data_IF_453898908996
#
_entry.id   IF_453898908996
#
_cell.length_a   1.000
_cell.length_b   1.000
_cell.length_c   1.000
_cell.angle_alpha   90.00
_cell.angle_beta   90.00
_cell.angle_gamma   90.00
#
_symmetry.space_group_name_H-M   'P 1'
#
loop_
_entity.id
_entity.type
_entity.pdbx_description
1 polymer ?
#
# COMPACT_ATOMS: atom_id res chain seq x y z
N UNK A 1 11.64 33.27 -62.25
CA UNK A 1 12.40 31.65 -61.74
C UNK A 1 11.86 31.22 -60.26
N UNK A 2 11.90 32.10 -59.18
CA UNK A 2 11.10 32.12 -58.10
C UNK A 2 9.42 30.88 -57.98
N UNK A 3 8.90 31.50 -59.00
CA UNK A 3 7.68 30.74 -59.27
C UNK A 3 7.70 29.31 -59.30
N UNK A 4 8.39 28.50 -60.38
CA UNK A 4 9.27 27.65 -60.78
C UNK A 4 9.68 26.51 -59.52
N UNK A 5 10.07 27.30 -58.51
CA UNK A 5 10.86 26.64 -58.03
C UNK A 5 10.33 26.47 -57.01
N UNK A 6 9.33 27.50 -56.02
CA UNK A 6 8.26 27.13 -55.45
C UNK A 6 7.38 26.07 -55.47
N UNK A 7 6.32 25.85 -56.95
CA UNK A 7 5.80 24.99 -57.03
C UNK A 7 6.54 23.58 -56.82
N UNK A 8 7.98 23.43 -57.42
CA UNK A 8 8.90 22.09 -57.18
C UNK A 8 8.96 21.52 -55.53
N UNK A 9 9.57 22.70 -54.96
CA UNK A 9 9.26 22.30 -53.38
C UNK A 9 8.04 22.13 -52.81
N UNK A 10 6.56 22.38 -53.25
CA UNK A 10 5.67 22.22 -52.68
C UNK A 10 5.12 20.88 -53.37
N UNK A 11 5.51 20.23 -54.59
CA UNK A 11 5.21 18.92 -54.78
C UNK A 11 6.01 17.96 -54.26
N UNK A 12 7.76 18.50 -53.84
CA UNK A 12 8.32 17.29 -53.40
C UNK A 12 7.90 17.41 -51.96
N UNK A 13 7.37 18.38 -51.49
CA UNK A 13 6.89 18.25 -49.60
C UNK A 13 5.69 17.88 -49.80
N UNK A 14 4.75 17.87 -50.81
CA UNK A 14 3.33 16.78 -50.48
C UNK A 14 3.35 15.34 -51.06
N UNK A 15 4.59 15.17 -52.01
CA UNK A 15 5.06 13.90 -52.11
C UNK A 15 5.25 13.00 -51.46
N UNK A 16 6.65 13.91 -50.36
CA UNK A 16 7.09 13.51 -48.99
C UNK A 16 5.88 12.96 -48.37
N UNK A 17 4.90 14.24 -47.71
CA UNK A 17 4.00 14.12 -46.85
C UNK A 17 2.88 13.04 -47.74
N UNK A 18 2.72 13.05 -48.70
CA UNK A 18 1.96 11.24 -48.99
C UNK A 18 2.54 10.48 -48.83
N UNK A 19 3.50 10.20 -49.20
CA UNK A 19 4.66 9.03 -48.95
C UNK A 19 4.84 8.85 -47.90
N UNK A 20 5.05 9.56 -46.16
CA UNK A 20 4.88 9.41 -45.11
C UNK A 20 3.29 9.11 -44.23
N UNK A 21 2.42 9.29 -45.19
CA UNK A 21 1.21 9.17 -44.87
C UNK A 21 0.50 7.62 -45.00
N UNK A 22 1.04 7.13 -46.51
CA UNK A 22 0.86 6.11 -46.89
C UNK A 22 1.78 5.10 -45.78
N UNK A 23 3.26 5.45 -45.73
CA UNK A 23 3.57 4.55 -45.16
C UNK A 23 2.93 4.37 -43.52
N UNK A 24 2.92 5.48 -42.75
CA UNK A 24 1.75 5.26 -41.39
C UNK A 24 0.54 4.45 -41.21
N UNK A 25 -0.27 4.61 -42.83
CA UNK A 25 -1.63 4.27 -42.89
C UNK A 25 -1.18 2.46 -43.19
N UNK A 26 -0.11 1.95 -43.58
CA UNK A 26 0.72 0.34 -43.62
C UNK A 26 1.22 -0.06 -42.60
N UNK A 27 1.34 0.80 -42.05
CA UNK A 27 2.14 0.33 -40.47
C UNK A 27 0.68 0.29 -39.12
N UNK A 28 -0.23 1.54 -39.44
CA UNK A 28 -1.20 1.08 -38.57
C UNK A 28 -2.50 -0.12 -39.30
N UNK A 29 -2.28 -0.46 -40.21
CA UNK A 29 -2.51 -1.47 -40.63
C UNK A 29 -2.05 -2.89 -40.04
N UNK A 30 -0.77 -2.56 -40.36
CA UNK A 30 0.02 -3.75 -39.87
C UNK A 30 -0.13 -4.48 -38.15
N UNK A 31 -0.20 -2.99 -37.57
CA UNK A 31 -0.67 -2.92 -36.38
C UNK A 31 -1.82 -3.17 -35.92
N UNK A 32 -2.37 -3.14 -36.53
CA UNK A 32 -3.64 -3.59 -36.60
C UNK A 32 -3.90 -4.74 -36.63
N UNK A 33 -3.44 -5.75 -37.28
CA UNK A 33 -3.41 -7.30 -37.66
C UNK A 33 -2.76 -7.96 -36.69
N UNK A 34 -1.72 -7.37 -35.95
CA UNK A 34 -1.28 -8.17 -34.69
C UNK A 34 0.00 -7.99 -34.46
N UNK A 35 0.78 -7.83 -33.27
CA UNK A 35 1.83 -7.53 -32.52
C UNK A 35 3.08 -8.10 -33.88
N UNK A 36 3.61 -7.01 -33.79
CA UNK A 36 4.85 -7.06 -34.79
C UNK A 36 6.12 -6.69 -33.79
N UNK A 37 6.85 -8.30 -34.21
CA UNK A 37 8.20 -8.59 -33.10
C UNK A 37 9.61 -7.91 -34.25
N UNK A 38 10.34 -6.98 -33.29
CA UNK A 38 11.55 -6.37 -33.37
C UNK A 38 12.50 -6.49 -32.85
N UNK A 39 12.44 -7.50 -33.14
CA UNK A 39 14.21 -8.62 -32.49
C UNK A 39 15.29 -7.86 -32.44
N UNK A 40 15.31 -6.88 -33.67
CA UNK A 40 16.65 -6.13 -33.87
C UNK A 40 16.79 -4.75 -33.32
N UNK A 41 15.46 -4.71 -32.46
CA UNK A 41 15.20 -3.39 -31.77
C UNK A 41 16.04 -3.99 -30.44
N UNK A 42 15.50 -5.11 -29.49
CA UNK A 42 16.03 -5.71 -28.33
C UNK A 42 17.67 -5.00 -27.94
N UNK A 43 18.38 -5.81 -29.28
CA UNK A 43 19.61 -5.52 -28.82
C UNK A 43 19.87 -3.76 -28.95
N UNK A 44 19.57 -3.16 -29.81
CA UNK A 44 19.72 -1.58 -29.31
C UNK A 44 19.35 -0.70 -28.10
N UNK A 45 18.07 -1.27 -27.11
CA UNK A 45 17.86 -1.10 -26.25
C UNK A 45 18.44 -1.43 -25.69
N UNK A 46 19.45 -2.77 -25.56
CA UNK A 46 20.33 -3.00 -24.73
C UNK A 46 21.54 -2.38 -24.26
N UNK A 47 21.85 -1.89 -25.47
CA UNK A 47 23.28 -1.35 -25.57
C UNK A 47 22.93 0.22 -25.04
N UNK A 48 21.79 0.82 -25.46
CA UNK A 48 21.18 1.75 -25.14
C UNK A 48 21.08 2.13 -24.07
N UNK A 49 20.65 1.41 -23.21
CA UNK A 49 20.25 1.01 -21.42
C UNK A 49 21.25 0.62 -21.07
N UNK A 50 22.05 0.09 -20.82
CA UNK A 50 23.71 -0.54 -20.90
C UNK A 50 24.60 0.71 -20.51
N UNK A 51 24.66 1.23 -21.73
CA UNK A 51 25.37 2.58 -21.67
C UNK A 51 25.54 3.55 -20.88
N UNK A 52 24.52 3.59 -20.25
CA UNK A 52 24.32 4.37 -19.10
C UNK A 52 24.29 4.45 -17.75
N UNK A 53 24.84 2.62 -17.44
CA UNK A 53 24.85 1.79 -16.39
C UNK A 53 25.80 1.38 -15.78
N UNK A 54 26.54 1.91 -14.54
CA UNK A 54 27.43 1.14 -14.32
C UNK A 54 27.21 0.66 -13.35
N UNK A 55 25.98 -0.08 -12.87
CA UNK A 55 25.99 -0.32 -11.47
C UNK A 55 25.02 -2.06 -11.71
N UNK A 56 24.33 -2.23 -12.77
CA UNK A 56 23.82 -3.10 -13.32
C UNK A 56 23.54 -3.08 -15.55
N UNK A 57 23.34 -4.39 -15.93
CA UNK A 57 23.45 -4.10 -16.87
C UNK A 57 21.62 -5.28 -17.25
N UNK A 58 20.58 -4.17 -18.26
CA UNK A 58 19.58 -5.56 -18.59
C UNK A 58 20.02 -6.54 -19.60
N UNK A 59 19.42 -7.46 -19.80
CA UNK A 59 19.20 -8.21 -20.78
C UNK A 59 17.86 -8.87 -21.15
N UNK A 60 17.61 -8.49 -22.29
CA UNK A 60 16.16 -8.73 -22.64
C UNK A 60 16.01 -9.68 -24.17
N UNK A 61 14.78 -10.68 -24.01
CA UNK A 61 15.33 -11.36 -25.28
C UNK A 61 14.03 -11.47 -26.42
N UNK A 62 13.58 -10.57 -26.58
CA UNK A 62 12.60 -9.82 -27.77
C UNK A 62 11.76 -8.52 -27.43
N UNK A 63 11.88 -7.75 -28.59
CA UNK A 63 11.01 -6.81 -28.16
C UNK A 63 9.25 -6.57 -29.43
N UNK A 64 8.61 -6.51 -29.08
CA UNK A 64 7.14 -6.24 -29.58
C UNK A 64 6.55 -5.34 -29.47
N UNK A 65 6.36 -5.06 -30.54
CA UNK A 65 5.24 -3.71 -30.81
C UNK A 65 3.95 -3.39 -30.86
N UNK A 66 3.04 -3.55 -30.06
CA UNK A 66 1.28 -3.42 -30.36
C UNK A 66 0.70 -2.15 -29.96
N UNK A 67 -0.33 -2.37 -30.44
CA UNK A 67 -1.51 -0.90 -31.05
C UNK A 67 -2.28 -1.50 -29.36
N UNK A 68 -1.91 -0.91 -28.39
CA UNK A 68 -2.64 -0.81 -27.60
C UNK A 68 -4.25 0.35 -27.51
N UNK A 69 -4.61 0.88 -28.56
CA UNK A 69 -5.90 2.10 -28.75
C UNK A 69 -4.95 2.75 -28.96
N UNK A 70 -6.25 3.98 -28.46
CA UNK A 70 -5.79 5.37 -29.04
C UNK A 70 -5.62 6.07 -27.77
N UNK A 71 -5.32 5.67 -26.09
CA UNK A 71 -5.20 6.22 -25.17
C UNK A 71 -3.59 5.66 -25.32
N UNK A 72 -3.26 5.08 -25.59
CA UNK A 72 -1.76 4.23 -25.74
C UNK A 72 -1.31 4.03 -27.44
N UNK A 73 -1.04 5.24 -27.99
CA UNK A 73 -1.37 4.38 -29.26
C UNK A 73 0.10 3.69 -29.80
N UNK A 74 1.13 3.55 -29.09
CA UNK A 74 2.54 2.64 -29.60
C UNK A 74 2.98 1.93 -28.20
N UNK A 75 2.74 0.36 -27.81
CA UNK A 75 2.65 -0.02 -27.26
C UNK A 75 4.38 -0.70 -26.77
N UNK A 76 5.18 -0.55 -26.63
CA UNK A 76 6.77 -1.27 -27.04
C UNK A 76 6.78 -2.39 -25.40
N UNK A 77 6.47 -3.56 -26.21
CA UNK A 77 6.54 -5.09 -24.89
C UNK A 77 8.04 -5.41 -24.93
N UNK A 78 8.17 -5.86 -23.71
CA UNK A 78 9.89 -6.24 -24.00
C UNK A 78 9.83 -8.04 -22.95
N UNK A 79 10.12 -8.90 -23.72
CA UNK A 79 10.01 -10.19 -23.02
C UNK A 79 10.97 -10.96 -21.89
N UNK A 80 11.26 -11.37 -21.26
CA UNK A 80 12.07 -11.70 -20.07
C UNK A 80 13.03 -10.90 -19.80
N UNK A 81 13.10 -9.53 -19.70
CA UNK A 81 13.80 -8.88 -18.76
C UNK A 81 14.65 -9.32 -17.60
N UNK A 82 15.52 -9.61 -17.91
CA UNK A 82 16.61 -10.15 -16.98
C UNK A 82 18.06 -8.77 -16.78
N UNK A 83 17.54 -8.38 -14.88
CA UNK A 83 18.50 -7.56 -14.30
C UNK A 83 20.01 -8.20 -14.48
N UNK A 84 21.00 -7.85 -14.34
CA UNK A 84 22.39 -8.39 -14.01
C UNK A 84 22.98 -7.32 -13.38
N UNK A 85 23.95 -8.17 -12.47
CA UNK A 85 25.45 -7.26 -12.12
C UNK A 85 25.78 -7.06 -13.38
N UNK A 86 27.24 -6.66 -12.98
CA UNK A 86 28.12 -6.15 -13.93
C UNK A 86 29.02 -7.38 -13.69
N UNK A 87 29.31 -8.03 -13.26
CA UNK A 87 29.57 -9.45 -13.21
C UNK A 87 28.90 -10.83 -13.75
N UNK A 88 28.08 -10.36 -14.47
CA UNK A 88 26.76 -11.27 -14.95
C UNK A 88 25.94 -12.23 -14.02
N UNK A 89 26.21 -11.79 -12.93
CA UNK A 89 25.16 -12.15 -11.72
C UNK A 89 23.78 -11.88 -11.80
N UNK A 90 22.69 -13.06 -11.84
CA UNK A 90 21.28 -12.14 -11.83
C UNK A 90 20.69 -11.58 -10.66
N UNK A 91 20.39 -10.38 -11.10
CA UNK A 91 20.19 -9.73 -9.73
C UNK A 91 18.45 -10.22 -9.87
N UNK A 92 17.50 -10.75 -10.62
CA UNK A 92 16.16 -10.29 -11.02
C UNK A 92 15.30 -10.32 -12.32
N UNK A 93 14.35 -11.29 -12.34
CA UNK A 93 13.81 -11.40 -13.66
C UNK A 93 12.48 -10.69 -13.62
N UNK A 94 12.02 -10.05 -14.77
CA UNK A 94 10.37 -10.06 -15.10
C UNK A 94 10.08 -10.19 -16.21
N UNK A 95 8.97 -11.01 -16.01
CA UNK A 95 8.74 -11.80 -17.33
C UNK A 95 8.57 -11.09 -18.74
N UNK A 96 7.28 -10.22 -18.24
CA UNK A 96 7.36 -8.61 -19.54
C UNK A 96 7.22 -7.60 -18.73
N UNK A 97 7.72 -6.50 -19.85
CA UNK A 97 7.80 -4.80 -19.24
C UNK A 97 7.31 -4.48 -20.50
N UNK A 98 6.07 -3.76 -20.44
CA UNK A 98 5.36 -2.66 -21.19
C UNK A 98 5.70 -1.68 -20.97
N UNK A 99 6.19 -0.50 -22.12
CA UNK A 99 6.47 0.97 -21.47
C UNK A 99 5.98 1.89 -22.98
N UNK A 100 5.25 2.81 -22.78
CA UNK A 100 4.54 3.83 -23.92
C UNK A 100 5.60 5.10 -23.84
N UNK A 101 6.31 5.56 -24.71
CA UNK A 101 7.14 6.63 -25.06
C UNK A 101 6.03 8.17 -24.73
N UNK A 102 6.68 9.25 -24.20
CA UNK A 102 5.65 10.34 -24.18
C UNK A 102 5.82 11.25 -25.37
N UNK A 103 4.64 11.48 -26.09
CA UNK A 103 4.98 12.23 -27.53
C UNK A 103 5.09 13.76 -26.89
N UNK A 104 4.70 13.99 -25.91
CA UNK A 104 6.05 15.67 -25.63
C UNK A 104 6.86 15.47 -25.63
N UNK A 105 7.78 14.58 -24.64
CA UNK A 105 9.01 14.28 -24.79
C UNK A 105 9.67 14.11 -26.32
N UNK A 106 9.34 13.28 -27.34
CA UNK A 106 9.82 13.32 -28.58
C UNK A 106 9.94 14.38 -29.40
N UNK A 107 8.83 15.60 -29.01
CA UNK A 107 8.56 16.59 -30.06
C UNK A 107 9.62 17.42 -29.17
N UNK A 108 10.54 17.62 -28.27
CA UNK A 108 11.22 18.42 -27.87
C UNK A 108 12.87 17.24 -28.06
N UNK A 109 12.52 16.23 -28.72
CA UNK A 109 13.78 14.91 -28.88
C UNK A 109 14.14 14.23 -28.25
N UNK A 110 13.44 14.21 -26.93
CA UNK A 110 14.11 12.96 -25.65
C UNK A 110 12.92 11.84 -26.01
N UNK A 111 14.53 10.56 -25.93
CA UNK A 111 13.22 9.45 -25.49
C UNK A 111 12.89 9.14 -24.30
N UNK A 112 11.73 9.35 -23.65
CA UNK A 112 10.80 9.24 -22.25
C UNK A 112 9.82 8.27 -22.32
N UNK A 113 9.90 8.15 -21.50
CA UNK A 113 9.04 6.83 -21.22
C UNK A 113 7.56 7.78 -20.55
N UNK A 114 6.65 7.25 -21.05
CA UNK A 114 4.89 7.66 -20.15
C UNK A 114 4.51 7.05 -19.33
N UNK A 115 4.62 5.46 -19.56
CA UNK A 115 4.28 4.71 -18.94
C UNK A 115 5.17 3.59 -18.97
N UNK A 116 4.97 2.85 -17.79
CA UNK A 116 6.06 1.46 -17.19
C UNK A 116 4.90 0.27 -16.65
N UNK A 117 4.88 -0.85 -17.30
CA UNK A 117 3.82 -1.69 -16.81
C UNK A 117 5.12 -3.20 -16.78
N UNK A 118 5.10 -3.64 -15.80
CA UNK A 118 5.94 -4.71 -15.31
C UNK A 118 4.48 -6.18 -14.83
N UNK A 119 5.03 -6.83 -15.69
CA UNK A 119 3.89 -8.02 -15.64
C UNK A 119 4.57 -9.49 -14.80
N UNK A 120 3.99 -9.72 -13.83
CA UNK A 120 4.24 -11.15 -13.24
C UNK A 120 5.82 -11.06 -12.76
N UNK A 121 6.28 -9.67 -11.75
CA UNK A 121 7.57 -9.76 -11.31
C UNK A 121 7.69 -10.45 -9.60
N UNK A 122 8.68 -11.27 -9.76
CA UNK A 122 8.93 -11.67 -8.64
C UNK A 122 9.88 -10.90 -7.62
N UNK A 123 9.19 -10.15 -6.71
CA UNK A 123 9.65 -9.34 -5.64
C UNK A 123 9.94 -9.89 -4.55
N UNK A 124 10.92 -9.31 -3.56
CA UNK A 124 11.03 -9.41 -2.11
C UNK A 124 10.80 -7.94 -1.71
N UNK A 125 10.08 -7.96 -0.63
CA UNK A 125 9.82 -6.76 0.31
C UNK A 125 10.45 -7.00 1.40
N UNK A 126 11.43 -6.60 2.43
CA UNK A 126 12.45 -7.03 3.57
C UNK A 126 12.37 -5.87 4.37
N UNK A 127 11.65 -6.39 5.99
CA UNK A 127 12.54 -5.50 6.47
C UNK A 127 13.32 -5.75 7.91
N UNK A 128 14.23 -4.68 7.85
CA UNK A 128 15.38 -5.03 8.93
C UNK A 128 15.15 -5.15 10.41
N UNK A 129 16.36 -5.96 10.90
CA UNK A 129 15.78 -5.32 12.34
C UNK A 129 16.23 -3.94 13.16
N UNK A 130 16.64 -3.00 12.44
CA UNK A 130 16.46 -1.13 12.37
C UNK A 130 15.47 -0.36 11.52
N UNK A 131 14.25 -1.60 11.44
CA UNK A 131 13.00 -0.73 10.92
C UNK A 131 13.23 -0.42 9.27
N UNK A 132 14.04 -0.28 8.48
CA UNK A 132 14.41 0.03 7.28
C UNK A 132 13.83 -1.40 6.15
N UNK A 133 13.27 -0.64 5.23
CA UNK A 133 12.60 -1.74 3.97
C UNK A 133 13.28 -1.06 2.78
N UNK A 134 13.56 -2.71 2.68
CA UNK A 134 14.25 -3.16 1.19
C UNK A 134 13.27 -3.89 0.00
N UNK A 135 13.71 -3.24 -0.52
CA UNK A 135 12.78 -3.91 -2.11
C UNK A 135 13.70 -4.77 -3.13
N UNK A 136 13.59 -5.60 -3.39
CA UNK A 136 14.77 -6.69 -4.47
C UNK A 136 13.55 -7.55 -5.18
N UNK A 137 14.40 -8.24 -5.83
CA UNK A 137 14.19 -9.71 -6.71
C UNK A 137 13.94 -10.79 -5.80
N UNK A 138 13.43 -11.72 -6.10
CA UNK A 138 13.67 -12.93 -5.21
C UNK A 138 15.06 -13.71 -5.63
N UNK A 139 15.43 -13.56 -6.68
CA UNK A 139 16.76 -14.09 -7.10
C UNK A 139 17.83 -13.83 -6.58
N UNK A 140 17.56 -12.77 -5.69
CA UNK A 140 19.39 -12.07 -5.18
C UNK A 140 19.00 -11.96 -3.80
N UNK A 141 20.10 -12.11 -2.72
CA UNK A 141 20.44 -11.57 -1.46
C UNK A 141 20.58 -10.08 -1.50
N UNK A 142 21.01 -9.80 -2.40
CA UNK A 142 21.70 -8.22 -2.59
C UNK A 142 20.23 -7.50 -3.09
N UNK A 143 19.58 -6.78 -1.55
CA UNK A 143 18.73 -5.77 -1.19
C UNK A 143 19.26 -4.42 -1.89
N UNK A 144 18.65 -3.99 -3.32
CA UNK A 144 18.89 -2.59 -3.81
C UNK A 144 17.83 -1.59 -2.70
N UNK A 145 17.94 -1.53 -1.55
CA UNK A 145 17.29 -0.45 -1.10
C UNK A 145 17.28 0.86 -1.62
N UNK A 146 18.13 1.17 -2.74
CA UNK A 146 18.50 2.71 -3.00
C UNK A 146 17.41 2.31 -4.40
N UNK A 147 17.53 1.35 -5.06
CA UNK A 147 16.65 1.66 -6.50
C UNK A 147 15.72 1.70 -6.38
N UNK A 148 14.49 1.46 -5.33
CA UNK A 148 13.18 1.70 -5.40
C UNK A 148 13.05 2.88 -4.80
N UNK A 149 13.87 3.52 -3.88
CA UNK A 149 13.65 4.81 -3.28
C UNK A 149 14.09 5.70 -4.03
N UNK A 150 15.34 5.84 -4.63
CA UNK A 150 15.55 6.49 -6.28
C UNK A 150 14.71 6.72 -7.10
N UNK A 151 13.84 5.62 -7.44
CA UNK A 151 12.58 5.46 -8.83
C UNK A 151 11.35 6.23 -7.41
N UNK A 152 11.40 6.23 -6.33
CA UNK A 152 10.54 7.10 -5.44
C UNK A 152 10.53 8.69 -5.68
N UNK A 153 11.93 8.74 -5.31
CA UNK A 153 12.19 9.88 -5.29
C UNK A 153 12.35 10.92 -6.57
N UNK A 154 12.57 10.20 -7.49
CA UNK A 154 12.43 10.76 -8.69
C UNK A 154 11.12 10.89 -9.50
N UNK A 155 9.95 10.02 -9.03
CA UNK A 155 8.54 10.54 -9.31
C UNK A 155 8.13 11.64 -8.35
N UNK A 156 8.84 11.61 -7.21
CA UNK A 156 8.42 12.80 -6.44
C UNK A 156 9.04 14.07 -6.26
N UNK A 157 10.46 13.99 -7.13
CA UNK A 157 10.95 14.96 -7.68
C UNK A 157 9.99 15.92 -8.43
N UNK A 158 10.27 17.57 -8.50
CA UNK A 158 9.43 18.51 -9.39
C UNK A 158 9.97 18.15 -11.06
N UNK A 159 9.00 18.15 -11.99
CA UNK A 159 8.75 18.16 -13.27
C UNK A 159 10.43 18.76 -13.61
N UNK A 160 11.42 18.08 -14.49
CA UNK A 160 12.40 18.41 -15.15
C UNK A 160 12.74 18.14 -16.52
N UNK A 161 12.22 19.14 -17.59
CA UNK A 161 12.02 18.52 -18.61
C UNK A 161 13.19 17.88 -19.53
N UNK A 162 14.54 18.38 -18.92
CA UNK A 162 15.75 17.49 -19.12
C UNK A 162 15.57 16.04 -18.52
N UNK A 163 15.07 15.56 -17.68
CA UNK A 163 14.76 14.42 -17.04
C UNK A 163 13.74 13.69 -17.63
N UNK A 164 14.75 12.50 -18.60
CA UNK A 164 13.37 11.28 -18.85
C UNK A 164 12.18 11.03 -18.09
N UNK A 165 13.15 10.62 -16.81
CA UNK A 165 11.52 10.11 -15.84
C UNK A 165 10.88 11.40 -15.53
N UNK A 166 10.99 12.36 -15.77
CA UNK A 166 9.90 13.76 -15.39
C UNK A 166 8.81 13.63 -15.80
N UNK A 167 8.96 12.58 -17.48
CA UNK A 167 7.86 12.50 -17.93
C UNK A 167 6.84 11.13 -17.76
N UNK A 168 7.45 10.43 -17.07
CA UNK A 168 6.47 9.29 -16.38
C UNK A 168 5.77 9.33 -15.56
N UNK A 169 4.22 9.50 -15.69
CA UNK A 169 3.10 9.46 -15.38
C UNK A 169 2.22 8.35 -14.88
N UNK A 170 2.61 7.12 -15.21
CA UNK A 170 1.69 5.84 -14.95
C UNK A 170 3.08 4.69 -14.48
N UNK A 171 3.08 3.88 -13.36
CA UNK A 171 3.86 2.97 -13.41
C UNK A 171 2.55 2.01 -12.39
N UNK A 172 2.68 0.87 -13.59
CA UNK A 172 2.06 -0.35 -13.10
C UNK A 172 2.86 -1.64 -12.66
N UNK A 173 2.22 -2.54 -11.50
CA UNK A 173 3.00 -3.46 -11.04
C UNK A 173 1.17 -4.54 -11.35
N UNK A 174 1.84 -5.27 -12.42
CA UNK A 174 0.63 -6.47 -12.63
C UNK A 174 0.88 -7.56 -12.62
N UNK A 175 0.04 -8.56 -11.19
CA UNK A 175 0.22 -10.07 -10.87
C UNK A 175 1.58 -10.00 -10.35
N UNK A 176 2.29 -8.99 -9.17
CA UNK A 176 3.39 -9.59 -8.69
C UNK A 176 3.48 -10.45 -7.91
N UNK A 177 4.34 -11.67 -7.82
CA UNK A 177 4.63 -12.23 -6.69
C UNK A 177 5.38 -11.43 -5.73
N UNK A 178 5.00 -11.13 -4.25
CA UNK A 178 5.62 -10.53 -3.07
C UNK A 178 5.69 -11.72 -1.84
N UNK A 179 7.15 -11.83 -1.83
CA UNK A 179 7.43 -12.02 -0.59
C UNK A 179 8.06 -11.06 0.72
N UNK A 180 6.96 -10.68 1.71
CA UNK A 180 7.31 -10.20 2.37
C UNK A 180 7.90 -10.31 3.51
N UNK A 181 9.26 -10.07 4.23
CA UNK A 181 10.39 -10.62 4.93
C UNK A 181 10.31 -9.99 6.26
N UNK A 182 10.01 -9.98 7.13
CA UNK A 182 9.90 -8.95 8.14
C UNK A 182 10.98 -9.41 9.49
N UNK A 183 12.31 -9.39 9.30
CA UNK A 183 12.94 -9.83 10.20
C UNK A 183 12.37 -8.93 12.08
N UNK A 184 12.15 -8.21 12.08
CA UNK A 184 11.58 -7.32 13.13
C UNK A 184 10.49 -7.65 13.89
N UNK A 185 9.55 -8.34 13.04
CA UNK A 185 8.45 -9.20 13.68
C UNK A 185 9.00 -11.07 13.54
N UNK A 186 9.67 -11.55 13.18
CA UNK A 186 10.21 -12.71 12.79
C UNK A 186 9.49 -13.63 11.96
N UNK A 187 8.59 -12.68 11.41
CA UNK A 187 7.77 -13.17 9.96
C UNK A 187 7.90 -12.87 8.24
N UNK A 188 7.69 -13.80 7.92
CA UNK A 188 7.07 -14.37 6.15
C UNK A 188 6.03 -14.38 5.87
N UNK A 189 5.43 -13.61 4.60
CA UNK A 189 4.11 -13.61 3.92
C UNK A 189 4.20 -13.81 2.72
N UNK A 190 4.08 -14.89 2.16
CA UNK A 190 4.03 -14.71 0.57
C UNK A 190 2.52 -14.38 -0.33
N UNK A 191 2.02 -12.97 -1.33
CA UNK A 191 1.05 -12.84 -1.81
C UNK A 191 1.79 -13.88 -3.41
N UNK A 192 0.93 -14.22 -3.85
CA UNK A 192 0.98 -14.46 -5.87
C UNK A 192 0.02 -13.55 -6.70
N UNK A 193 -0.31 -12.66 -6.22
CA UNK A 193 -1.05 -11.89 -7.31
C UNK A 193 -0.85 -10.43 -6.33
N UNK A 194 0.17 -9.37 -6.18
CA UNK A 194 -0.42 -8.54 -5.81
C UNK A 194 -0.23 -7.31 -7.56
N UNK A 195 -1.31 -6.51 -7.09
CA UNK A 195 -1.35 -5.22 -8.04
C UNK A 195 -0.93 -3.91 -7.37
N UNK A 196 0.03 -3.25 -7.89
CA UNK A 196 0.08 -2.18 -7.43
C UNK A 196 0.22 -1.17 -8.71
N UNK A 197 -0.48 0.21 -8.60
CA UNK A 197 -0.74 1.13 -9.37
C UNK A 197 -0.19 2.58 -9.37
N UNK A 198 0.86 3.21 -9.67
CA UNK A 198 1.48 4.52 -9.78
C UNK A 198 0.63 5.61 -10.34
N UNK A 199 -0.11 6.05 -9.99
CA UNK A 199 -0.23 7.53 -11.10
C UNK A 199 0.16 8.89 -10.80
N UNK A 200 0.94 9.78 -11.41
CA UNK A 200 1.79 11.26 -10.87
C UNK A 200 0.53 12.25 -12.03
N UNK A 201 0.25 13.44 -11.26
CA UNK A 201 -0.39 14.15 -11.73
C UNK A 201 0.24 15.69 -11.77
N UNK A 202 -0.41 16.61 -11.68
CA UNK A 202 0.05 18.09 -11.45
C UNK A 202 -0.23 18.43 -9.86
N UNK A 203 -0.77 17.98 -9.31
CA UNK A 203 -1.32 17.87 -7.66
C UNK A 203 -0.30 17.44 -6.96
N UNK A 204 0.20 15.87 -7.05
CA UNK A 204 1.46 14.79 -6.73
C UNK A 204 1.22 13.86 -7.18
N UNK A 205 1.29 12.09 -6.16
CA UNK A 205 1.43 11.06 -6.72
C UNK A 205 -0.05 10.38 -6.11
N UNK A 206 -0.72 9.38 -6.72
CA UNK A 206 -1.62 8.71 -6.49
C UNK A 206 -1.09 7.63 -6.63
N UNK A 207 -1.45 6.75 -5.55
CA UNK A 207 -1.07 5.16 -5.69
C UNK A 207 -2.32 4.43 -5.33
N UNK A 208 -2.44 2.91 -5.40
CA UNK A 208 -2.97 2.05 -5.64
C UNK A 208 -2.47 0.53 -5.13
N UNK A 209 -2.48 -0.35 -3.97
CA UNK A 209 -1.60 -1.54 -4.15
C UNK A 209 -2.76 -2.54 -3.80
N UNK A 210 -3.39 -3.66 -4.11
CA UNK A 210 -4.48 -4.43 -4.18
C UNK A 210 -3.41 -5.63 -3.73
N UNK A 211 -3.52 -6.68 -2.44
CA UNK A 211 -2.61 -7.90 -2.25
C UNK A 211 -3.74 -8.71 -1.65
N UNK A 212 -3.14 -9.85 -1.61
CA UNK A 212 -4.17 -10.66 -0.51
C UNK A 212 -2.92 -11.63 -0.13
N UNK A 213 -3.01 -11.67 1.42
CA UNK A 213 -1.68 -12.57 2.18
C UNK A 213 -2.89 -13.93 3.01
N UNK A 214 -1.79 -14.75 3.18
CA UNK A 214 -2.14 -16.08 3.61
C UNK A 214 -1.59 -15.47 5.76
N UNK A 215 -2.65 -14.98 6.47
CA UNK A 215 -2.79 -14.65 7.61
C UNK A 215 -2.91 -16.03 8.73
N UNK A 216 -1.99 -16.70 8.74
CA UNK A 216 -2.51 -17.67 9.62
C UNK A 216 -3.45 -18.95 9.09
N UNK A 217 -3.27 -19.02 8.09
CA UNK A 217 -3.80 -19.96 7.32
C UNK A 217 -5.07 -19.59 6.53
N UNK A 218 -5.37 -18.34 6.70
CA UNK A 218 -6.59 -17.18 6.11
C UNK A 218 -6.61 -16.40 4.89
N UNK A 219 -6.71 -15.82 4.06
CA UNK A 219 -6.30 -15.27 2.98
C UNK A 219 -7.06 -13.63 3.50
N UNK A 220 -6.38 -13.00 3.69
CA UNK A 220 -6.40 -11.73 3.44
C UNK A 220 -6.35 -10.84 2.39
N UNK A 221 -7.19 -9.95 2.22
CA UNK A 221 -6.91 -8.95 1.57
C UNK A 221 -6.93 -7.54 1.85
N UNK A 222 -6.08 -7.06 1.12
CA UNK A 222 -5.46 -5.35 1.55
C UNK A 222 -6.21 -4.73 0.01
N UNK A 223 -6.52 -3.58 0.71
CA UNK A 223 -6.77 -2.72 -0.73
C UNK A 223 -6.27 -1.34 0.00
N UNK A 224 -4.88 -0.78 -0.44
CA UNK A 224 -4.49 0.61 0.30
C UNK A 224 -4.43 1.35 -0.84
N UNK A 225 -4.92 2.68 -0.73
CA UNK A 225 -4.58 3.98 -1.12
C UNK A 225 -3.66 5.01 -0.92
N UNK A 226 -2.92 5.60 -1.90
CA UNK A 226 -1.88 5.92 -1.07
C UNK A 226 -2.21 7.63 -1.73
N UNK A 227 -2.13 8.57 -1.32
CA UNK A 227 -2.07 10.21 -2.24
C UNK A 227 -0.92 10.82 -1.40
N UNK A 228 -0.43 11.50 -1.91
CA UNK A 228 1.32 11.95 -1.64
C UNK A 228 0.32 13.31 -2.51
N UNK A 229 0.51 14.92 -1.67
CA UNK A 229 0.53 16.18 -2.41
C UNK A 229 1.35 17.12 -1.91
N UNK A 230 2.29 17.48 -3.33
CA UNK A 230 3.61 18.02 -3.26
C UNK A 230 3.98 19.32 -2.93
N UNK A 231 2.66 20.09 -2.68
CA UNK A 231 2.52 21.12 -2.10
C UNK A 231 2.79 21.10 -0.84
N UNK A 232 1.72 20.31 -0.38
CA UNK A 232 1.54 20.29 1.61
C UNK A 232 2.71 19.16 2.18
N UNK A 233 3.19 18.60 1.43
CA UNK A 233 3.85 17.30 1.20
C UNK A 233 3.43 16.31 2.28
N UNK A 234 2.19 16.27 1.87
CA UNK A 234 1.33 15.22 3.29
C UNK A 234 1.34 14.06 2.09
N UNK A 235 1.44 12.80 2.82
CA UNK A 235 1.16 11.63 2.64
C UNK A 235 -0.28 11.29 3.45
N UNK A 236 -1.04 10.70 2.59
CA UNK A 236 -2.70 10.12 2.98
C UNK A 236 -2.16 8.91 2.56
N UNK A 237 -2.67 8.15 3.53
CA UNK A 237 -2.74 6.89 3.54
C UNK A 237 -4.04 5.93 3.77
N UNK A 238 -4.91 5.19 2.82
CA UNK A 238 -5.73 4.51 3.29
C UNK A 238 -5.89 3.41 3.08
N UNK A 239 -5.96 2.62 4.08
CA UNK A 239 -5.98 0.91 3.83
C UNK A 239 -7.33 0.02 4.18
N UNK A 240 -7.65 -0.57 3.22
CA UNK A 240 -8.86 -1.37 3.43
C UNK A 240 -8.44 -2.67 3.53
N UNK A 241 -8.98 -3.43 4.99
CA UNK A 241 -8.71 -5.06 4.87
C UNK A 241 -9.69 -5.91 4.83
N UNK A 242 -9.61 -7.24 4.98
CA UNK A 242 -10.69 -8.11 5.15
C UNK A 242 -10.32 -8.75 6.84
N UNK A 243 -10.86 -10.06 7.19
CA UNK A 243 -11.12 -10.33 8.43
C UNK A 243 -9.44 -10.69 8.61
N UNK A 244 -9.04 -9.94 9.95
CA UNK A 244 -7.62 -10.36 10.30
C UNK A 244 -7.64 -10.18 11.52
N UNK A 245 -7.26 -11.30 12.32
CA UNK A 245 -7.27 -11.80 13.63
C UNK A 245 -6.39 -10.70 14.18
N UNK A 246 -6.57 -9.88 15.09
CA UNK A 246 -5.42 -8.96 15.99
C UNK A 246 -4.72 -9.53 16.68
N UNK A 247 -5.08 -10.50 17.54
CA UNK A 247 -4.36 -11.51 18.20
C UNK A 247 -2.65 -11.75 17.64
N UNK A 248 -2.57 -12.18 16.31
CA UNK A 248 -1.49 -12.75 15.54
C UNK A 248 -0.24 -12.16 15.49
N UNK A 249 -0.80 -10.92 15.70
CA UNK A 249 -0.20 -9.07 15.97
C UNK A 249 0.27 -9.28 17.47
N UNK A 250 0.02 -9.95 18.11
CA UNK A 250 -0.01 -9.45 19.80
C UNK A 250 1.88 -10.22 20.37
N UNK A 251 2.48 -10.99 19.54
CA UNK A 251 4.03 -11.63 20.03
C UNK A 251 4.70 -10.82 19.25
N UNK A 252 4.26 -9.42 17.92
CA UNK A 252 5.09 -9.06 17.10
C UNK A 252 5.91 -7.10 18.43
N UNK A 253 5.18 -7.01 18.95
CA UNK A 253 5.89 -5.84 19.85
C UNK A 253 5.34 -5.60 21.54
N UNK A 254 5.96 -5.52 22.65
CA UNK A 254 5.43 -5.42 23.67
C UNK A 254 4.38 -4.30 23.66
N UNK A 255 4.13 -3.47 23.02
CA UNK A 255 2.90 -2.41 22.90
C UNK A 255 1.60 -2.80 22.24
N UNK A 256 1.69 -4.17 21.23
CA UNK A 256 0.77 -5.01 20.76
C UNK A 256 0.18 -6.31 21.41
N UNK A 257 0.98 -6.56 22.88
CA UNK A 257 0.40 -7.57 24.04
C UNK A 257 -1.04 -7.52 24.13
N UNK A 258 -1.98 -6.15 24.08
CA UNK A 258 -2.91 -6.48 24.98
C UNK A 258 -3.94 -7.26 23.46
N UNK A 259 -3.86 -6.87 22.15
CA UNK A 259 -4.28 -7.23 20.93
C UNK A 259 -4.65 -9.19 21.42
N UNK A 260 -3.68 -9.65 22.37
CA UNK A 260 -3.94 -10.80 22.18
C UNK A 260 -5.32 -10.98 23.21
N UNK A 261 -6.22 -10.20 23.48
CA UNK A 261 -7.11 -9.97 23.78
C UNK A 261 -8.59 -9.80 23.14
N UNK A 262 -8.14 -9.65 21.73
CA UNK A 262 -9.13 -10.07 20.76
C UNK A 262 -8.92 -11.05 19.68
N UNK A 263 -9.41 -12.30 19.87
CA UNK A 263 -9.12 -13.36 18.94
C UNK A 263 -10.80 -13.69 18.48
N UNK A 264 -10.42 -12.99 17.22
CA UNK A 264 -11.92 -12.55 16.97
C UNK A 264 -11.45 -11.79 15.48
N UNK A 265 -11.81 -12.74 14.10
CA UNK A 265 -11.44 -11.34 12.83
C UNK A 265 -12.30 -10.10 12.70
N UNK A 266 -11.13 -9.14 12.60
CA UNK A 266 -11.49 -7.94 12.53
C UNK A 266 -11.56 -7.46 11.03
N UNK A 267 -12.30 -6.45 10.36
CA UNK A 267 -12.16 -5.61 8.99
C UNK A 267 -12.29 -4.42 9.24
N UNK A 268 -12.12 -3.86 8.20
CA UNK A 268 -12.23 -2.22 8.27
C UNK A 268 -11.85 -1.16 7.69
N UNK A 269 -11.27 -0.40 8.00
CA UNK A 269 -11.02 1.00 7.04
C UNK A 269 -9.43 1.79 8.18
N UNK A 270 -8.65 2.05 7.72
CA UNK A 270 -7.70 2.88 8.47
C UNK A 270 -7.13 3.73 7.81
N UNK A 271 -7.55 5.20 8.13
CA UNK A 271 -6.64 6.12 7.37
C UNK A 271 -5.59 7.34 8.24
N UNK A 272 -4.62 7.15 7.48
CA UNK A 272 -3.26 7.83 8.15
C UNK A 272 -2.70 9.17 7.21
N UNK A 273 -3.04 10.26 7.77
CA UNK A 273 -2.50 11.13 7.41
C UNK A 273 -0.71 11.69 7.94
N UNK A 274 -0.05 11.59 7.29
CA UNK A 274 1.67 11.80 8.08
C UNK A 274 2.57 12.99 7.34
N UNK A 275 3.21 13.35 7.78
CA UNK A 275 4.51 14.20 6.93
C UNK A 275 5.17 12.92 5.88
N UNK A 276 6.27 13.50 5.28
CA UNK A 276 7.39 12.44 4.34
C UNK A 276 8.51 11.68 5.75
N UNK A 277 8.59 12.41 6.86
CA UNK A 277 9.24 12.22 7.89
C UNK A 277 8.39 10.98 8.82
N UNK A 278 7.63 10.44 8.53
CA UNK A 278 7.12 9.22 8.77
C UNK A 278 5.77 10.34 10.36
N UNK A 279 5.93 11.01 10.23
CA UNK A 279 4.86 12.19 11.84
C UNK A 279 3.77 11.61 11.48
N UNK A 280 3.02 10.69 12.23
CA UNK A 280 1.30 10.68 12.08
C UNK A 280 0.98 11.94 12.74
N UNK A 281 0.27 12.47 12.00
CA UNK A 281 -0.51 13.91 11.89
C UNK A 281 -1.98 13.89 12.47
N UNK A 282 -2.51 13.07 11.68
CA UNK A 282 -3.99 12.36 12.05
C UNK A 282 -4.19 10.48 11.92
N UNK A 283 -4.91 9.39 12.39
CA UNK A 283 -5.58 8.69 11.87
C UNK A 283 -7.14 8.19 12.03
N UNK A 284 -7.60 8.16 11.29
CA UNK A 284 -9.14 7.46 11.23
C UNK A 284 -9.09 6.35 11.38
N UNK A 285 -9.85 5.13 12.49
CA UNK A 285 -10.29 3.78 11.89
C UNK A 285 -11.78 3.86 12.32
N UNK A 286 -12.43 2.74 11.32
CA UNK A 286 -13.61 1.88 11.72
C UNK A 286 -13.59 1.04 11.17
N UNK A 287 -13.70 -0.28 12.03
CA UNK A 287 -13.14 -1.67 12.61
C UNK A 287 -14.94 -1.77 12.84
N UNK A 288 -14.95 -3.30 12.26
CA UNK A 288 -16.18 -4.05 12.42
C UNK A 288 -15.39 -5.65 12.41
N UNK A 289 -16.17 -6.47 13.39
CA UNK A 289 -15.31 -8.14 13.54
C UNK A 289 -17.01 -8.58 14.04
N UNK A 290 -16.91 -10.05 13.25
CA UNK A 290 -17.42 -11.44 13.49
C UNK A 290 -17.40 -11.92 14.67
N UNK A 291 -17.95 -13.56 14.60
CA UNK A 291 -17.98 -13.91 16.00
C UNK A 291 -16.39 -14.76 16.48
N UNK A 292 -16.35 -14.34 17.65
CA UNK A 292 -14.85 -14.79 18.28
C UNK A 292 -14.96 -15.05 20.02
N UNK A 293 -13.67 -14.10 20.40
CA UNK A 293 -13.47 -14.19 21.60
C UNK A 293 -12.88 -13.12 22.60
N UNK A 294 -13.57 -12.54 23.10
CA UNK A 294 -12.41 -11.88 23.99
C UNK A 294 -12.33 -12.37 25.45
N UNK A 295 -10.75 -12.11 25.46
CA UNK A 295 -10.31 -13.01 26.38
C UNK A 295 -9.91 -11.09 27.54
N UNK A 296 -10.29 -11.55 28.82
CA UNK A 296 -10.35 -10.28 29.73
C UNK A 296 -8.50 -10.74 30.10
N UNK A 297 -8.17 -9.30 30.50
CA UNK A 297 -6.93 -9.98 31.36
C UNK A 297 -7.51 -10.03 32.98
N UNK A 298 -6.75 -10.51 33.76
CA UNK A 298 -6.69 -10.37 35.24
C UNK A 298 -6.84 -9.03 35.19
N UNK A 299 -7.75 -8.95 37.00
CA UNK A 299 -7.92 -9.72 37.66
C UNK A 299 -9.47 -10.78 37.14
N UNK A 300 -9.78 -10.16 36.15
CA UNK A 300 -11.14 -11.43 35.64
C UNK A 300 -10.63 -11.85 34.68
N UNK A 301 -9.49 -12.31 34.26
CA UNK A 301 -9.08 -13.87 33.50
C UNK A 301 -10.14 -14.71 33.16
N UNK A 302 -11.01 -14.32 32.16
CA UNK A 302 -12.28 -14.34 31.69
C UNK A 302 -12.26 -14.64 29.98
N UNK A 303 -12.79 -15.73 29.38
CA UNK A 303 -12.74 -15.37 28.15
C UNK A 303 -14.08 -15.17 27.76
N UNK A 304 -15.09 -14.28 26.73
CA UNK A 304 -16.45 -13.89 26.91
C UNK A 304 -16.83 -13.92 25.24
N UNK A 305 -17.68 -14.94 24.96
CA UNK A 305 -17.96 -15.17 23.31
C UNK A 305 -18.19 -13.83 23.20
N UNK A 306 -17.72 -13.62 21.85
CA UNK A 306 -18.39 -12.33 21.11
C UNK A 306 -19.10 -12.66 19.81
N UNK A 307 -20.26 -12.29 19.75
CA UNK A 307 -20.89 -12.05 18.24
C UNK A 307 -20.40 -11.27 17.10
N UNK A 308 -20.54 -9.78 17.87
CA UNK A 308 -19.93 -8.75 16.97
C UNK A 308 -19.33 -7.98 17.62
N UNK A 309 -18.19 -7.36 16.89
CA UNK A 309 -17.98 -5.54 17.66
C UNK A 309 -17.45 -4.86 16.39
N UNK A 310 -18.06 -3.16 16.84
CA UNK A 310 -17.91 -2.53 16.33
C UNK A 310 -16.83 -1.67 17.03
N UNK A 311 -15.62 -0.61 16.21
CA UNK A 311 -14.75 0.42 16.72
C UNK A 311 -14.64 1.61 15.87
N UNK A 312 -14.76 2.59 16.45
CA UNK A 312 -14.71 3.70 15.68
C UNK A 312 -13.90 4.86 16.13
N UNK A 313 -12.65 5.40 15.88
CA UNK A 313 -12.60 6.40 16.70
C UNK A 313 -11.67 7.58 16.18
N UNK A 314 -10.51 8.35 16.17
CA UNK A 314 -9.51 8.58 15.30
C UNK A 314 -8.57 9.35 16.84
N UNK A 315 -7.12 9.77 15.81
CA UNK A 315 -5.99 9.90 16.47
C UNK A 315 -5.41 11.11 16.03
N UNK A 316 -5.39 12.02 16.84
CA UNK A 316 -4.79 13.48 16.65
C UNK A 316 -3.41 13.54 17.12
N UNK A 317 -2.26 13.38 16.29
CA UNK A 317 -1.08 13.11 16.40
C UNK A 317 -0.21 14.27 17.04
N UNK A 318 -0.79 15.77 17.02
CA UNK A 318 -0.29 17.03 17.39
C UNK A 318 -0.34 17.20 18.94
N UNK A 319 -1.29 16.61 19.43
CA UNK A 319 -2.28 16.72 20.81
C UNK A 319 -2.06 14.96 21.39
N UNK A 320 -1.15 14.25 20.74
CA UNK A 320 -0.88 13.23 21.27
C UNK A 320 -2.24 12.25 21.52
N UNK A 321 -3.64 12.53 20.86
CA UNK A 321 -5.18 12.30 21.39
C UNK A 321 -5.55 11.19 20.51
N UNK A 322 -6.16 9.57 21.11
CA UNK A 322 -7.09 8.83 20.66
C UNK A 322 -8.19 9.45 21.18
N UNK A 323 -9.55 9.25 20.44
CA UNK A 323 -10.71 9.37 20.79
C UNK A 323 -11.36 8.45 20.21
N UNK A 324 -11.60 7.44 21.18
CA UNK A 324 -12.85 6.57 20.69
C UNK A 324 -14.45 6.54 20.54
N UNK A 325 -14.57 7.22 19.33
CA UNK A 325 -16.00 7.48 19.24
C UNK A 325 -17.19 6.53 19.65
N UNK A 326 -16.90 5.46 19.29
CA UNK A 326 -17.64 4.05 19.14
C UNK A 326 -17.15 3.12 19.15
N UNK A 327 -17.24 2.36 20.32
CA UNK A 327 -17.03 1.08 20.43
C UNK A 327 -18.26 0.14 21.50
N UNK A 328 -18.92 -0.88 20.32
CA UNK A 328 -19.93 -1.61 20.73
C UNK A 328 -19.70 -3.10 20.78
N UNK A 329 -19.67 -4.21 21.31
CA UNK A 329 -19.52 -5.21 21.62
C UNK A 329 -20.83 -6.02 22.27
N UNK A 330 -21.13 -6.63 21.55
CA UNK A 330 -22.47 -7.73 21.36
C UNK A 330 -22.23 -8.82 21.91
N UNK A 331 -21.99 -9.41 22.90
CA UNK A 331 -21.62 -10.57 23.68
C UNK A 331 -22.48 -11.88 23.54
N UNK A 332 -23.54 -11.74 22.56
CA UNK A 332 -24.25 -12.94 22.30
C UNK A 332 -25.17 -13.40 23.86
N UNK A 333 -26.15 -14.13 23.92
CA UNK A 333 -27.29 -14.47 24.81
C UNK A 333 -27.13 -15.40 26.07
N UNK A 334 -25.80 -15.74 25.96
CA UNK A 334 -25.06 -16.89 26.89
C UNK A 334 -24.12 -16.34 27.46
N UNK A 335 -23.46 -14.98 27.15
CA UNK A 335 -22.02 -14.26 27.96
C UNK A 335 -22.61 -13.99 29.25
N UNK A 336 -22.13 -14.17 30.11
CA UNK A 336 -22.26 -13.73 31.32
C UNK A 336 -20.27 -13.37 32.10
N UNK A 337 -20.32 -11.81 32.61
CA UNK A 337 -19.22 -11.72 33.59
C UNK A 337 -19.01 -12.47 34.64
N UNK A 338 -18.38 -12.97 35.43
CA UNK A 338 -17.76 -13.67 36.77
C UNK A 338 -16.77 -12.57 37.33
N UNK A 339 -17.14 -11.83 38.30
CA UNK A 339 -16.59 -10.79 39.20
C UNK A 339 -15.80 -11.35 40.20
N UNK A 340 -14.68 -11.35 40.29
CA UNK A 340 -13.66 -11.58 41.24
C UNK A 340 -14.19 -10.90 42.71
N UNK A 341 -13.06 -12.25 44.07
CA UNK A 341 -13.90 -12.05 45.20
C UNK A 341 -13.49 -10.81 45.69
N UNK A 342 -14.61 -9.99 46.70
CA UNK A 342 -15.01 -10.37 47.37
C UNK A 342 -16.66 -10.81 47.18
N UNK A 343 -16.83 -10.24 45.89
CA UNK A 343 -18.16 -9.87 45.20
C UNK A 343 -18.62 -11.58 44.29
N UNK A 344 -18.07 -11.99 43.95
CA UNK A 344 -17.90 -13.47 43.62
C UNK A 344 -19.31 -13.65 42.94
N UNK A 345 -19.86 -13.04 42.10
CA UNK A 345 -21.00 -13.13 41.37
C UNK A 345 -20.89 -13.26 40.05
N UNK A 346 -22.08 -13.67 39.52
CA UNK A 346 -21.79 -13.93 38.04
C UNK A 346 -23.22 -13.51 37.60
N UNK A 347 -22.50 -12.06 36.59
CA UNK A 347 -23.93 -11.26 35.99
C UNK A 347 -24.21 -11.56 34.38
N UNK A 348 -25.24 -12.00 33.66
CA UNK A 348 -25.56 -11.76 32.56
C UNK A 348 -25.15 -11.07 32.14
N UNK A 349 -24.22 -10.29 30.81
CA UNK A 349 -23.50 -8.99 29.86
C UNK A 349 -23.98 -9.89 28.41
N UNK A 350 -25.13 -9.36 27.99
CA UNK A 350 -25.68 -8.81 26.70
C UNK A 350 -24.64 -8.65 25.50
N UNK A 351 -24.68 -6.93 25.87
CA UNK A 351 -23.25 -6.11 25.09
C UNK A 351 -22.94 -4.85 26.42
N UNK A 352 -21.67 -4.82 25.42
CA UNK A 352 -20.79 -3.15 26.11
C UNK A 352 -20.70 -2.50 25.17
N UNK A 353 -21.36 -1.14 25.15
CA UNK A 353 -20.62 -0.04 24.41
C UNK A 353 -19.63 1.00 25.41
N UNK A 354 -19.26 1.82 24.65
CA UNK A 354 -17.82 2.31 25.47
C UNK A 354 -17.76 3.65 24.53
N UNK A 355 -17.46 4.90 25.24
CA UNK A 355 -16.69 6.04 24.50
C UNK A 355 -15.85 6.35 25.56
N UNK A 356 -14.62 6.69 25.07
CA UNK A 356 -13.99 7.57 25.69
C UNK A 356 -12.50 8.27 25.02
N UNK A 357 -11.43 8.40 25.65
CA UNK A 357 -10.20 9.33 25.01
C UNK A 357 -8.94 8.94 25.99
N UNK A 358 -7.97 8.78 25.01
CA UNK A 358 -6.98 8.98 25.79
C UNK A 358 -5.86 9.63 25.34
N UNK A 359 -5.18 10.44 26.63
CA UNK A 359 -4.33 11.76 26.63
C UNK A 359 -2.77 11.07 26.58
N UNK A 360 -1.88 10.59 25.71
CA UNK A 360 -1.08 10.09 25.72
C UNK A 360 0.16 11.21 26.11
N UNK A 361 0.16 12.21 26.19
CA UNK A 361 1.33 13.58 26.73
C UNK A 361 0.87 13.08 28.78
N UNK A 362 -0.01 13.07 28.73
CA UNK A 362 -0.38 13.15 30.23
C UNK A 362 -0.57 11.91 31.00
N UNK A 363 -0.82 10.82 29.90
CA UNK A 363 -0.72 8.89 30.28
C UNK A 363 -2.32 8.66 31.27
N UNK A 364 -3.62 9.93 30.37
CA UNK A 364 -5.07 9.68 31.12
C UNK A 364 -5.63 9.30 30.20
N UNK A 365 -6.29 8.20 30.52
CA UNK A 365 -7.60 7.33 29.65
C UNK A 365 -8.64 7.83 30.45
N UNK A 366 -9.79 8.50 30.00
CA UNK A 366 -10.89 9.08 30.33
C UNK A 366 -11.96 8.39 29.76
N UNK A 367 -12.95 7.31 30.25
CA UNK A 367 -14.05 6.97 29.69
C UNK A 367 -15.28 7.29 30.00
N UNK A 368 -15.72 8.00 29.04
CA UNK A 368 -16.65 8.72 29.38
C UNK A 368 -17.97 8.15 29.44
N UNK A 369 -18.61 7.11 28.62
CA UNK A 369 -19.75 6.13 29.01
C UNK A 369 -19.59 4.82 28.75
N UNK A 370 -19.96 4.19 29.82
CA UNK A 370 -19.59 2.76 29.94
C UNK A 370 -20.81 2.08 29.78
N UNK A 371 -21.95 1.78 28.80
CA UNK A 371 -22.92 1.14 29.27
C UNK A 371 -23.29 -0.18 29.11
N UNK A 372 -23.78 -0.90 29.97
CA UNK A 372 -23.51 -2.54 29.88
C UNK A 372 -24.73 -3.05 29.88
N UNK A 373 -25.28 -3.96 29.07
CA UNK A 373 -26.73 -4.65 29.36
C UNK A 373 -26.61 -5.73 30.06
N UNK A 374 -27.28 -6.07 30.92
CA UNK A 374 -27.31 -6.96 31.76
C UNK A 374 -28.22 -7.68 31.47
N UNK A 375 -29.08 -8.13 30.56
CA UNK A 375 -30.45 -8.45 30.37
C UNK A 375 -32.17 -8.07 31.18
N UNK A 376 -31.78 -7.38 31.00
CA UNK A 376 -33.38 -6.34 31.45
C UNK A 376 -32.49 -4.38 32.57
N UNK A 377 -32.13 -5.25 33.29
CA UNK A 377 -31.51 -3.64 33.55
C UNK A 377 -29.97 -3.44 32.72
N UNK A 378 -29.93 -2.33 32.72
CA UNK A 378 -28.55 -1.67 32.06
C UNK A 378 -27.80 -1.30 33.44
N UNK A 379 -26.33 -0.88 33.05
CA UNK A 379 -25.89 -0.41 34.18
C UNK A 379 -25.03 0.87 33.30
N UNK A 380 -25.00 1.93 34.13
CA UNK A 380 -23.93 2.93 33.22
C UNK A 380 -23.24 3.39 34.27
N UNK A 381 -21.69 3.59 33.46
CA UNK A 381 -20.16 4.00 34.60
C UNK A 381 -19.30 4.92 33.72
N UNK A 382 -18.74 5.41 34.40
CA UNK A 382 -18.00 6.19 33.88
C UNK A 382 -16.41 5.91 34.28
N UNK A 383 -15.23 6.11 34.24
CA UNK A 383 -14.11 6.68 34.69
C UNK A 383 -12.74 7.02 33.85
N UNK A 384 -11.80 7.49 34.73
CA UNK A 384 -11.23 8.24 34.70
C UNK A 384 -9.49 8.02 35.56
N UNK A 385 -8.44 7.56 34.56
CA UNK A 385 -7.70 6.44 34.90
C UNK A 385 -6.31 7.89 34.68
N UNK A 386 -5.43 7.63 35.65
CA UNK A 386 -4.36 8.57 35.56
C UNK A 386 -2.96 7.85 35.95
N UNK A 387 -1.99 8.39 34.81
CA UNK A 387 -0.99 6.78 34.64
C UNK A 387 -1.65 5.54 34.15
N UNK A 388 -2.32 5.48 33.01
CA UNK A 388 -2.58 4.54 32.33
C UNK A 388 -0.83 4.53 30.88
N UNK A 389 -0.31 3.40 31.59
CA UNK A 389 0.62 3.43 30.46
C UNK A 389 0.82 1.89 30.14
N UNK A 390 -0.63 1.46 29.88
CA UNK A 390 -1.04 0.07 29.94
C UNK A 390 -1.89 -1.04 30.63
N UNK A 391 -2.13 -1.88 30.52
CA UNK A 391 -3.27 -2.82 31.20
C UNK A 391 -2.45 -3.08 32.79
N UNK A 392 -1.40 -2.65 32.62
CA UNK A 392 -0.81 -3.39 33.98
C UNK A 392 -0.56 -2.21 34.90
N UNK A 393 -0.48 -0.77 34.27
CA UNK A 393 0.13 0.32 35.69
C UNK A 393 -1.01 1.10 35.62
N UNK A 394 -1.62 1.45 36.65
CA UNK A 394 -3.02 2.31 36.87
C UNK A 394 -2.60 2.52 38.22
N UNK A 395 -2.07 3.93 38.25
CA UNK A 395 -1.48 4.64 39.41
C UNK A 395 -3.05 5.13 39.64
N UNK A 396 -4.31 5.80 39.30
CA UNK A 396 -5.09 5.92 40.44
C UNK A 396 -6.35 5.56 38.73
N UNK A 397 -7.44 5.12 39.89
CA UNK A 397 -8.35 4.79 39.04
C UNK A 397 -10.21 5.71 40.17
N UNK A 398 -10.66 6.41 39.55
CA UNK A 398 -11.96 7.00 39.70
C UNK A 398 -12.78 6.56 38.55
N UNK A 399 -14.08 5.66 39.37
CA UNK A 399 -15.07 5.23 38.71
C UNK A 399 -16.32 5.17 39.31
N UNK A 400 -17.92 5.60 38.62
CA UNK A 400 -18.74 5.99 39.03
C UNK A 400 -19.61 4.97 38.32
N UNK A 401 -20.93 4.26 38.96
CA UNK A 401 -21.41 3.23 38.41
C UNK A 401 -23.51 3.85 38.81
N UNK A 402 -24.24 3.76 37.93
CA UNK A 402 -25.36 4.23 37.98
C UNK A 402 -25.81 2.30 37.43
N UNK A 403 -27.17 2.23 38.24
CA UNK A 403 -27.96 1.35 37.78
C UNK A 403 -29.65 1.59 37.28
#
# INVERSE_FOLDING_TARGET
MIRRTFRGIVQLLGGLGAGLAIMLMVAAWQLSSGPISLGFLSAHLENAINAGQQNFKLSMKDTILTWAGWDRTLDIRVLEVHVLKPDGTLVGSVPEVSFSLSGQALISGLLAPRSIELFGPRLRVSRNLGGDIGIGFMDTEAQSKDFALRLLNQLLAEPDKDNPMSYLTRLEVVNAEITLDDQLLGKSWVTQSANVRLRRDAVGLVGEVNLALDIDGRETKFSTTVGYQSAARRLDVTVNFSEVSPAVFSSMYYELGPLRALALPLKGTVTVGMSLDGIVEAANFELSGGRGVLNLPGPLEQSLPVNGVSLKGIYEGGEDRLDIEEMNIDLGPKASLVLPAPISHKMPLASLSLKGRYLGKTQRLEVTDIVADLRGPSAKASAVVDGFNGIRDIANAKMSIDF
#
